data_IF_513284933272
#
_entry.id   IF_513284933272
#
_cell.length_a   1.000
_cell.length_b   1.000
_cell.length_c   1.000
_cell.angle_alpha   90.00
_cell.angle_beta   90.00
_cell.angle_gamma   90.00
#
_symmetry.space_group_name_H-M   'P 1'
#
loop_
_entity.id
_entity.type
_entity.pdbx_description
1 polymer ?
#
# COMPACT_ATOMS: atom_id res chain seq x y z
N UNK A 1 12.10 -14.83 6.03
CA UNK A 1 10.52 -14.68 6.45
C UNK A 1 10.01 -16.26 6.56
N UNK A 2 10.58 -16.75 5.44
CA UNK A 2 10.09 -18.39 5.34
C UNK A 2 10.18 -19.28 6.85
N UNK A 3 11.38 -19.35 7.50
CA UNK A 3 11.97 -19.73 8.69
C UNK A 3 10.87 -19.32 9.62
N UNK A 4 10.82 -17.91 10.05
CA UNK A 4 9.80 -17.42 11.20
C UNK A 4 8.28 -17.64 10.66
N UNK A 5 7.97 -17.96 9.48
CA UNK A 5 6.57 -18.62 9.13
C UNK A 5 6.54 -20.22 9.69
N UNK A 6 7.37 -21.05 9.45
CA UNK A 6 7.66 -22.13 9.74
C UNK A 6 7.76 -22.09 11.39
N UNK A 7 8.65 -21.31 11.83
CA UNK A 7 9.06 -21.82 13.44
C UNK A 7 7.63 -21.25 14.02
N UNK A 8 6.22 -20.38 13.78
CA UNK A 8 4.92 -20.24 13.98
C UNK A 8 4.12 -21.37 13.56
N UNK A 9 4.52 -21.79 12.32
CA UNK A 9 3.35 -23.16 12.18
C UNK A 9 3.60 -24.40 13.23
N UNK A 10 5.13 -24.73 13.13
CA UNK A 10 5.76 -25.72 14.33
C UNK A 10 4.94 -25.41 15.93
N UNK A 11 4.84 -24.41 15.96
CA UNK A 11 4.25 -24.19 17.62
C UNK A 11 3.13 -24.10 17.77
N UNK A 12 2.27 -24.04 16.59
CA UNK A 12 1.13 -24.34 17.01
C UNK A 12 0.73 -25.68 16.51
N UNK A 13 1.34 -26.20 15.96
CA UNK A 13 1.02 -27.57 15.55
C UNK A 13 1.29 -28.31 16.82
N UNK A 14 2.26 -28.06 17.51
CA UNK A 14 2.64 -28.46 18.61
C UNK A 14 1.47 -28.00 20.22
N UNK A 15 0.92 -26.71 19.51
CA UNK A 15 0.15 -26.54 20.93
C UNK A 15 -1.19 -26.30 20.46
N UNK A 16 -2.33 -27.44 20.18
CA UNK A 16 -3.47 -26.98 19.54
C UNK A 16 -4.65 -26.76 20.54
N UNK A 17 -4.02 -26.34 21.74
CA UNK A 17 -5.04 -25.22 22.87
C UNK A 17 -5.09 -24.30 22.43
N UNK A 18 -3.93 -23.74 21.12
CA UNK A 18 -3.62 -22.23 20.60
C UNK A 18 -4.25 -22.25 19.65
N UNK A 19 -4.66 -21.31 19.46
CA UNK A 19 -5.08 -20.88 18.13
C UNK A 19 -4.93 -19.70 17.38
N UNK A 20 -4.10 -19.88 15.85
CA UNK A 20 -3.63 -18.82 15.62
C UNK A 20 -4.16 -18.64 13.75
N UNK A 21 -3.76 -17.22 13.40
CA UNK A 21 -4.26 -17.07 11.77
C UNK A 21 -3.23 -16.34 11.53
N UNK A 22 -2.59 -17.04 10.31
CA UNK A 22 -1.73 -16.29 9.68
C UNK A 22 -2.58 -15.54 8.12
N UNK A 23 -2.23 -14.50 7.87
CA UNK A 23 -2.70 -13.95 6.75
C UNK A 23 -1.89 -13.36 5.64
N UNK A 24 -1.71 -13.99 4.61
CA UNK A 24 -1.45 -13.33 3.43
C UNK A 24 -1.85 -12.12 2.37
N UNK A 25 -1.71 -11.07 2.15
CA UNK A 25 -2.26 -10.22 1.74
C UNK A 25 -1.69 -10.08 0.12
N UNK A 26 -2.40 -9.87 -1.14
CA UNK A 26 -1.97 -9.90 -2.13
C UNK A 26 -2.57 -8.49 -2.90
N UNK A 27 -1.92 -7.81 -3.61
CA UNK A 27 -2.52 -6.28 -3.81
C UNK A 27 -2.39 -6.54 -5.27
N UNK A 28 -3.06 -7.28 -5.99
CA UNK A 28 -3.26 -7.33 -7.52
C UNK A 28 -3.97 -6.58 -8.02
N UNK A 29 -2.74 -5.78 -8.90
CA UNK A 29 -3.58 -4.29 -9.92
C UNK A 29 -4.25 -3.10 -8.76
N UNK A 30 -3.51 -2.98 -7.91
CA UNK A 30 -4.08 -2.48 -6.86
C UNK A 30 -4.13 -0.98 -7.11
N UNK A 31 -3.39 -0.67 -8.28
CA UNK A 31 -3.02 1.11 -8.91
C UNK A 31 -4.36 1.09 -9.55
N UNK A 32 -4.70 0.19 -10.99
CA UNK A 32 -5.78 0.70 -11.79
C UNK A 32 -7.06 0.61 -11.08
N UNK A 33 -7.25 -0.24 -9.71
CA UNK A 33 -8.58 -0.42 -9.11
C UNK A 33 -8.88 0.86 -8.20
N UNK A 34 -7.92 1.99 -7.64
CA UNK A 34 -7.64 2.99 -6.90
C UNK A 34 -8.69 3.89 -7.02
N UNK A 35 -10.00 3.86 -6.31
CA UNK A 35 -11.25 5.37 -6.17
C UNK A 35 -10.13 6.64 -5.28
N UNK A 36 -10.57 7.43 -6.54
CA UNK A 36 -9.72 8.60 -6.21
C UNK A 36 -10.36 9.51 -5.67
N UNK A 37 -11.69 9.39 -4.92
CA UNK A 37 -12.16 10.29 -4.46
C UNK A 37 -11.79 10.28 -2.97
N UNK A 38 -11.70 8.27 -2.40
CA UNK A 38 -11.08 7.38 -1.58
C UNK A 38 -9.63 8.06 -0.99
N UNK A 39 -8.92 7.89 -2.25
CA UNK A 39 -7.39 8.70 -1.87
C UNK A 39 -7.14 10.05 -1.42
N UNK A 40 -8.10 10.88 -2.30
CA UNK A 40 -8.20 12.04 -1.92
C UNK A 40 -8.46 12.48 -0.13
N UNK A 41 -9.24 12.14 0.15
CA UNK A 41 -9.86 11.86 1.74
C UNK A 41 -8.65 11.22 2.31
N UNK A 42 -8.16 10.11 2.23
CA UNK A 42 -7.08 9.49 2.97
C UNK A 42 -5.97 10.47 3.05
N UNK A 43 -5.67 11.36 1.91
CA UNK A 43 -4.33 12.14 2.00
C UNK A 43 -4.72 13.26 3.34
N UNK A 44 -6.16 13.75 3.16
CA UNK A 44 -6.53 14.57 4.21
C UNK A 44 -6.50 14.03 5.59
N UNK A 45 -6.91 12.91 5.78
CA UNK A 45 -6.89 12.15 7.13
C UNK A 45 -5.96 11.93 8.11
N UNK A 46 -4.40 11.65 6.55
CA UNK A 46 -3.12 11.22 7.61
C UNK A 46 -2.32 12.60 8.09
N UNK A 47 -2.99 14.21 7.67
CA UNK A 47 -1.98 15.34 8.20
C UNK A 47 -1.10 15.33 7.24
N UNK A 48 -1.05 14.93 6.09
CA UNK A 48 0.61 15.21 5.50
C UNK A 48 0.93 16.74 5.31
N UNK A 49 -0.58 17.43 5.21
CA UNK A 49 -0.06 18.91 4.91
C UNK A 49 -0.97 19.48 3.71
N UNK A 50 -1.23 20.08 2.84
CA UNK A 50 -2.09 20.72 1.60
C UNK A 50 -0.77 20.43 0.73
N UNK A 51 0.41 20.74 0.61
CA UNK A 51 1.30 20.37 -0.49
C UNK A 51 1.26 19.27 -0.61
N UNK A 52 1.05 18.19 0.01
CA UNK A 52 0.78 16.15 -0.43
C UNK A 52 0.26 16.52 -0.96
N UNK A 53 -0.83 16.91 -0.82
CA UNK A 53 -2.25 16.65 -0.95
C UNK A 53 -2.63 17.31 -2.29
N UNK A 54 -1.94 18.09 -2.76
CA UNK A 54 -1.86 19.34 -4.19
C UNK A 54 -1.06 18.29 -5.09
N UNK A 55 0.28 17.70 -4.93
CA UNK A 55 1.24 17.07 -5.40
C UNK A 55 0.32 15.59 -5.96
N UNK A 56 -0.25 15.04 -5.06
CA UNK A 56 -1.28 13.51 -5.32
C UNK A 56 -2.11 13.87 -6.30
N UNK A 57 -2.97 15.37 -5.97
CA UNK A 57 -3.47 16.03 -6.83
C UNK A 57 -3.54 16.01 -7.80
N UNK A 58 -2.14 16.64 -8.79
CA UNK A 58 -1.30 17.20 -9.98
C UNK A 58 -0.73 15.90 -10.66
N UNK A 59 -0.41 14.74 -9.86
CA UNK A 59 0.08 13.67 -10.89
C UNK A 59 -0.99 13.10 -11.19
N UNK A 60 -2.59 13.64 -10.96
CA UNK A 60 -3.56 12.43 -11.33
C UNK A 60 -4.87 12.88 -11.92
N UNK A 61 -5.15 14.48 -12.02
CA UNK A 61 -6.12 14.83 -12.21
C UNK A 61 -6.24 15.52 -13.70
N UNK A 62 -4.98 15.57 -13.98
CA UNK A 62 -5.00 15.94 -15.78
C UNK A 62 -3.64 15.90 -16.15
N UNK A 63 -3.27 15.43 -17.09
CA UNK A 63 -2.28 15.15 -17.32
C UNK A 63 -1.91 15.66 -18.51
N UNK A 64 -1.19 16.96 -18.94
CA UNK A 64 -0.83 17.43 -20.74
C UNK A 64 0.59 16.78 -20.84
N UNK A 65 0.50 16.23 -22.35
CA UNK A 65 1.43 16.17 -22.54
C UNK A 65 1.65 17.07 -24.14
N UNK A 66 3.03 16.85 -24.72
CA UNK A 66 3.21 17.43 -25.89
C UNK A 66 4.03 16.70 -26.33
N UNK A 67 4.52 16.16 -27.73
CA UNK A 67 5.08 15.38 -28.26
C UNK A 67 6.29 16.48 -28.86
N UNK A 68 7.62 16.39 -29.00
CA UNK A 68 8.12 16.79 -30.11
C UNK A 68 8.99 16.36 -31.25
N UNK A 69 8.91 16.65 -32.42
CA UNK A 69 8.85 16.29 -33.44
C UNK A 69 10.25 17.09 -34.60
N UNK A 70 10.80 16.83 -34.72
CA UNK A 70 11.68 17.38 -35.24
C UNK A 70 12.25 19.01 -34.70
N UNK A 71 12.12 19.09 -33.78
CA UNK A 71 12.44 19.99 -32.80
C UNK A 71 11.28 21.49 -32.27
N UNK A 72 10.08 20.90 -33.32
CA UNK A 72 9.01 21.44 -33.18
C UNK A 72 7.52 21.03 -32.24
N UNK A 73 7.29 21.90 -31.48
CA UNK A 73 6.44 21.45 -30.24
C UNK A 73 4.96 21.09 -31.17
N UNK A 74 4.16 19.75 -30.52
CA UNK A 74 2.97 19.79 -31.13
C UNK A 74 1.92 20.40 -29.97
N UNK A 75 0.86 20.52 -29.97
CA UNK A 75 -0.21 20.95 -29.10
C UNK A 75 -0.24 20.26 -28.35
N UNK A 76 -0.86 20.73 -26.95
CA UNK A 76 -0.58 19.55 -25.78
C UNK A 76 -2.04 19.07 -26.05
N UNK A 77 -2.75 18.02 -25.73
CA UNK A 77 -3.21 16.77 -25.38
C UNK A 77 -2.97 16.04 -24.30
N UNK A 78 -4.99 16.19 -23.90
CA UNK A 78 -4.97 15.27 -22.62
C UNK A 78 -4.40 13.58 -22.34
N UNK A 79 -4.10 13.52 -21.87
CA UNK A 79 -3.51 11.98 -21.46
C UNK A 79 -4.42 11.21 -20.73
N UNK A 80 -5.19 10.23 -21.54
CA UNK A 80 -6.40 9.18 -20.61
C UNK A 80 -5.76 8.09 -20.00
N UNK A 81 -5.90 8.18 -18.71
CA UNK A 81 -5.99 7.33 -17.50
C UNK A 81 -5.73 6.13 -18.05
N UNK A 82 -4.56 5.87 -18.76
CA UNK A 82 -3.91 4.42 -18.83
C UNK A 82 -2.19 4.68 -18.45
N UNK A 83 -2.84 4.42 -16.82
CA UNK A 83 -1.36 4.13 -15.91
C UNK A 83 -0.11 3.95 -16.46
N UNK A 84 0.53 5.22 -16.51
CA UNK A 84 1.98 5.21 -16.67
C UNK A 84 2.48 3.99 -16.14
N UNK A 85 3.45 2.95 -16.96
CA UNK A 85 3.92 2.18 -16.18
C UNK A 85 5.18 2.64 -15.46
N UNK A 86 5.78 2.25 -14.19
CA UNK A 86 6.57 3.10 -13.13
C UNK A 86 5.79 4.18 -12.90
N UNK A 87 4.73 4.39 -12.55
CA UNK A 87 4.41 5.70 -11.82
C UNK A 87 4.97 5.64 -10.28
N UNK A 88 6.03 6.77 -10.34
CA UNK A 88 6.53 6.92 -9.02
C UNK A 88 5.79 6.97 -7.78
N UNK A 89 4.62 7.41 -7.76
CA UNK A 89 3.83 7.40 -6.65
C UNK A 89 2.88 6.46 -6.61
N UNK A 90 3.22 4.92 -7.38
CA UNK A 90 2.55 3.48 -6.34
C UNK A 90 2.90 3.40 -5.33
N UNK A 91 4.29 3.13 -5.23
CA UNK A 91 4.79 2.88 -3.92
C UNK A 91 3.95 3.53 -2.36
N UNK A 92 4.09 4.56 -3.02
CA UNK A 92 3.95 5.55 -1.82
C UNK A 92 2.37 5.14 -1.46
N UNK A 93 1.71 5.50 -2.25
CA UNK A 93 -0.15 4.95 -2.11
C UNK A 93 -0.15 3.84 -1.81
N UNK A 94 0.97 2.85 -2.17
CA UNK A 94 0.72 1.56 -1.65
C UNK A 94 1.12 1.55 0.37
N UNK A 95 1.63 2.34 0.44
CA UNK A 95 2.43 1.98 1.71
C UNK A 95 1.30 3.22 2.64
N UNK A 96 0.51 4.22 1.99
CA UNK A 96 -0.85 4.89 2.68
C UNK A 96 -1.59 4.03 3.17
N UNK A 97 -2.38 2.90 2.25
CA UNK A 97 -3.49 2.16 2.06
C UNK A 97 -2.59 0.97 3.31
N UNK A 98 -2.12 0.74 3.25
CA UNK A 98 -1.28 -0.39 4.21
C UNK A 98 -1.17 0.11 5.64
N UNK A 99 -1.35 1.89 5.56
CA UNK A 99 -0.84 2.76 7.25
C UNK A 99 -2.22 2.58 7.28
N UNK A 100 -3.28 2.36 6.81
CA UNK A 100 -4.71 3.12 6.92
C UNK A 100 -5.34 1.11 7.36
N UNK A 101 -4.84 -0.06 6.66
CA UNK A 101 -5.27 -1.17 7.17
C UNK A 101 -4.34 -1.64 8.70
N UNK A 102 -3.26 -1.13 8.60
CA UNK A 102 -2.55 -1.35 9.68
C UNK A 102 -3.45 -0.48 10.90
N UNK A 103 -3.60 0.43 11.17
CA UNK A 103 -4.46 1.46 11.53
C UNK A 103 -5.46 0.87 12.63
N UNK A 104 -6.33 0.19 11.58
CA UNK A 104 -7.60 -0.34 11.61
C UNK A 104 -7.51 -1.73 12.61
N UNK A 105 -6.35 -2.57 12.33
CA UNK A 105 -5.66 -3.83 12.92
C UNK A 105 -5.10 -3.10 14.53
N UNK A 106 -4.74 -2.30 14.33
CA UNK A 106 -4.21 -1.81 16.07
C UNK A 106 -4.98 -1.20 16.79
N UNK A 107 -5.95 -0.73 15.86
CA UNK A 107 -7.21 -0.56 17.03
C UNK A 107 -8.35 -1.23 17.70
N UNK A 108 -8.45 -2.08 17.10
CA UNK A 108 -8.98 -3.19 16.89
C UNK A 108 -8.54 -4.14 18.02
N UNK A 109 -9.66 -4.18 19.30
CA UNK A 109 -9.41 -4.62 20.46
C UNK A 109 -9.57 -6.09 20.45
N UNK A 110 -10.15 -6.47 19.31
CA UNK A 110 -10.65 -8.30 19.49
C UNK A 110 -9.25 -8.55 18.32
N UNK A 111 -8.62 -7.78 18.06
CA UNK A 111 -7.67 -8.24 16.87
C UNK A 111 -6.21 -8.47 17.94
N UNK A 112 -5.98 -9.92 18.70
CA UNK A 112 -4.68 -9.82 19.38
C UNK A 112 -3.49 -10.63 18.70
N UNK A 113 -2.35 -9.64 18.44
CA UNK A 113 -1.33 -9.66 17.93
C UNK A 113 -0.47 -11.28 18.66
N UNK A 114 0.22 -12.24 18.16
CA UNK A 114 0.90 -12.99 18.60
C UNK A 114 2.34 -12.79 19.15
N UNK A 115 2.32 -13.58 20.74
CA UNK A 115 3.83 -12.82 21.14
C UNK A 115 4.30 -13.80 20.96
N UNK A 116 5.51 -14.82 20.62
CA UNK A 116 6.46 -15.38 20.57
C UNK A 116 7.26 -14.97 21.66
N UNK A 117 7.83 -15.59 22.71
CA UNK A 117 9.19 -15.87 23.33
C UNK A 117 9.84 -16.04 22.69
N UNK A 118 11.36 -15.23 22.27
CA UNK A 118 12.22 -15.74 21.99
C UNK A 118 12.79 -16.40 22.28
N UNK A 119 12.44 -17.91 22.04
CA UNK A 119 12.95 -19.12 21.93
C UNK A 119 14.39 -19.20 21.12
N UNK A 120 15.49 -18.26 21.25
CA UNK A 120 16.24 -18.93 20.16
C UNK A 120 16.80 -20.11 20.75
N UNK A 121 17.07 -21.14 19.41
CA UNK A 121 17.71 -22.23 19.72
C UNK A 121 18.69 -21.94 20.34
N UNK A 122 18.87 -22.77 21.49
CA UNK A 122 20.42 -23.04 22.46
C UNK A 122 21.40 -24.08 21.60
N UNK A 123 21.92 -23.66 20.55
CA UNK A 123 23.03 -24.37 20.21
C UNK A 123 24.03 -24.05 20.70
#
# INVERSE_FOLDING_TARGET
NTRTVLDILEYYEAHPEKQATLVFLDAQKAFDKVNWEFMRQQVKEMKFGDKFGKMVESIYLSQEARIIINGEMTNSFEIEKEVRQGCPLSPLLFIIKLEILLRKIRQNMEIKGLRMKNTRPKH
#
